data_IF_375361181095
#
_entry.id   IF_375361181095
#
_cell.length_a   1.000
_cell.length_b   1.000
_cell.length_c   1.000
_cell.angle_alpha   90.00
_cell.angle_beta   90.00
_cell.angle_gamma   90.00
#
_symmetry.space_group_name_H-M   'P 1'
#
loop_
_entity.id
_entity.type
_entity.pdbx_description
1 polymer ?
#
# COMPACT_ATOMS: atom_id res chain seq x y z
N UNK A 1 34.40 4.55 -9.21
CA UNK A 1 33.78 3.54 -8.24
C UNK A 1 33.75 2.44 -8.36
N UNK A 2 33.48 1.57 -7.63
CA UNK A 2 33.70 -0.23 -7.70
C UNK A 2 32.34 -0.54 -8.33
N UNK A 3 32.08 -1.45 -8.78
CA UNK A 3 30.66 -2.43 -9.48
C UNK A 3 29.81 -2.56 -7.89
N UNK A 4 30.31 -3.59 -7.02
CA UNK A 4 29.69 -4.29 -5.78
C UNK A 4 29.35 -2.84 -5.21
N UNK A 5 29.51 -1.71 -5.22
CA UNK A 5 28.98 -0.53 -4.77
C UNK A 5 27.56 -0.09 -5.42
N UNK A 6 27.38 -0.08 -6.35
CA UNK A 6 26.27 -0.10 -7.46
C UNK A 6 25.54 -1.42 -6.85
N UNK A 7 25.41 -2.23 -6.61
CA UNK A 7 24.03 -3.35 -7.11
C UNK A 7 23.74 -3.18 -5.32
N UNK A 8 24.91 -2.87 -4.51
CA UNK A 8 24.41 -2.71 -2.87
C UNK A 8 23.40 -1.04 -2.77
N UNK A 9 23.68 -0.77 -3.49
CA UNK A 9 22.61 0.77 -3.44
C UNK A 9 21.43 0.43 -4.19
N UNK A 10 21.23 -0.45 -5.00
CA UNK A 10 20.37 -0.98 -5.97
C UNK A 10 19.35 -1.35 -5.44
N UNK A 11 19.93 -2.32 -4.31
CA UNK A 11 19.49 -3.68 -3.56
C UNK A 11 18.51 -2.44 -2.59
N UNK A 12 18.99 -1.89 -1.44
CA UNK A 12 18.57 -0.99 -0.50
C UNK A 12 17.43 -0.01 -1.50
N UNK A 13 17.69 0.49 -2.68
CA UNK A 13 16.69 0.83 -2.92
C UNK A 13 15.32 0.75 -3.18
N UNK A 14 15.28 -0.86 -3.90
CA UNK A 14 14.67 -1.54 -3.67
C UNK A 14 13.66 -2.32 -2.37
N UNK A 15 14.36 -2.59 -1.14
CA UNK A 15 14.21 -2.34 0.17
C UNK A 15 12.81 -1.14 0.27
N UNK A 16 13.60 -0.16 0.32
CA UNK A 16 12.82 1.19 0.55
C UNK A 16 11.61 1.47 -0.63
N UNK A 17 11.48 0.55 -1.59
CA UNK A 17 10.12 0.69 -2.16
C UNK A 17 9.27 -0.39 -1.56
N UNK A 18 9.30 -1.54 -1.54
CA UNK A 18 8.39 -2.36 -0.95
C UNK A 18 8.46 -2.08 0.47
N UNK A 19 9.19 -1.41 1.62
CA UNK A 19 8.53 -1.00 2.81
C UNK A 19 7.13 0.56 2.25
N UNK A 20 7.89 1.26 1.61
CA UNK A 20 7.09 2.53 0.89
C UNK A 20 5.33 2.12 0.16
N UNK A 21 5.38 0.60 -0.30
CA UNK A 21 4.23 0.43 -0.68
C UNK A 21 3.28 -0.16 0.35
N UNK A 22 3.82 -1.12 1.44
CA UNK A 22 3.53 -1.08 2.75
C UNK A 22 2.96 -0.63 3.47
N UNK A 23 3.70 0.80 3.44
CA UNK A 23 3.43 2.25 4.47
C UNK A 23 2.21 3.09 3.71
N UNK A 24 2.14 3.10 2.60
CA UNK A 24 0.85 3.08 1.66
C UNK A 24 -0.39 2.79 1.83
N UNK A 25 -0.26 1.38 1.67
CA UNK A 25 -1.39 0.49 2.42
C UNK A 25 -2.10 1.18 3.63
N UNK A 26 -1.33 0.95 4.92
CA UNK A 26 -1.52 1.07 5.15
C UNK A 26 -2.23 2.67 6.06
N UNK A 27 -1.18 3.81 5.80
CA UNK A 27 -2.06 4.99 5.72
C UNK A 27 -2.82 5.56 5.34
N UNK A 28 -3.58 4.75 3.65
CA UNK A 28 -4.66 4.74 3.03
C UNK A 28 -5.67 4.60 4.02
N UNK A 29 -5.61 3.43 4.69
CA UNK A 29 -6.63 2.92 5.49
C UNK A 29 -6.51 3.50 7.05
N UNK A 30 -5.92 4.57 7.31
CA UNK A 30 -5.89 5.42 8.80
C UNK A 30 -6.39 6.42 8.23
N UNK A 31 -6.11 7.30 6.94
CA UNK A 31 -6.94 8.32 6.49
C UNK A 31 -8.01 8.00 6.31
N UNK A 32 -8.76 7.08 5.82
CA UNK A 32 -10.01 7.00 4.70
C UNK A 32 -11.03 6.81 6.07
N UNK A 33 -10.98 6.51 7.17
CA UNK A 33 -11.54 6.58 8.47
C UNK A 33 -13.12 5.24 8.16
N UNK A 34 -13.05 4.64 7.17
CA UNK A 34 -13.79 3.69 6.75
C UNK A 34 -13.81 2.34 6.88
N UNK A 35 -12.59 2.15 7.66
CA UNK A 35 -12.50 0.70 7.89
C UNK A 35 -12.42 -0.45 6.42
N UNK A 36 -11.91 0.11 5.08
CA UNK A 36 -11.94 -0.20 4.39
C UNK A 36 -11.32 -1.71 3.92
N UNK A 37 -9.78 -1.90 5.29
CA UNK A 37 -9.52 -2.78 5.30
C UNK A 37 -9.75 -3.81 6.38
N UNK A 38 -10.40 -5.15 6.71
CA UNK A 38 -10.33 -5.69 7.83
C UNK A 38 -8.88 -5.53 9.08
N UNK A 39 -9.41 -5.74 10.17
CA UNK A 39 -7.95 -5.33 11.29
C UNK A 39 -7.54 -6.45 11.13
N UNK A 40 -7.75 -7.68 10.92
CA UNK A 40 -6.60 -8.96 10.66
C UNK A 40 -5.84 -8.47 9.31
N UNK A 41 -6.47 -8.05 8.27
CA UNK A 41 -5.29 -7.53 7.24
C UNK A 41 -4.48 -6.61 7.37
N UNK A 42 -5.05 -5.39 7.95
CA UNK A 42 -3.76 -4.42 9.06
C UNK A 42 -2.57 -5.08 9.93
N UNK A 43 -3.12 -5.81 10.49
CA UNK A 43 -2.12 -6.55 11.69
C UNK A 43 -1.17 -7.03 10.66
N UNK A 44 -1.41 -7.84 9.66
CA UNK A 44 -0.95 -8.62 8.56
C UNK A 44 0.13 -7.86 7.84
N UNK A 45 -0.36 -6.67 7.20
CA UNK A 45 0.67 -5.82 6.48
C UNK A 45 1.34 -5.00 7.81
N UNK A 46 1.03 -4.80 9.23
CA UNK A 46 1.93 -4.40 9.84
C UNK A 46 3.23 -5.39 10.51
N UNK A 47 2.92 -6.56 10.66
CA UNK A 47 3.70 -7.49 10.94
C UNK A 47 4.69 -7.77 9.54
N UNK A 48 4.31 -7.52 8.30
CA UNK A 48 5.19 -7.15 6.84
C UNK A 48 6.15 -6.32 6.93
N UNK A 49 5.57 -5.23 7.63
CA UNK A 49 6.45 -4.07 7.62
C UNK A 49 7.39 -4.26 9.00
N UNK A 50 7.02 -5.10 9.92
CA UNK A 50 8.37 -5.61 10.82
C UNK A 50 9.33 -6.55 10.01
N UNK A 51 8.77 -7.49 9.29
CA UNK A 51 9.93 -8.38 8.85
C UNK A 51 10.85 -7.39 7.94
N UNK A 52 10.13 -6.78 7.24
CA UNK A 52 11.29 -5.71 6.28
C UNK A 52 11.96 -5.12 6.53
N UNK A 53 11.94 -4.84 7.58
CA UNK A 53 13.36 -4.55 8.57
C UNK A 53 13.91 -5.01 8.54
N UNK A 54 14.53 -6.50 8.77
CA UNK A 54 14.85 -7.97 8.82
C UNK A 54 15.54 -8.11 7.66
N UNK A 55 15.00 -7.82 6.74
CA UNK A 55 14.87 -8.44 5.16
C UNK A 55 16.65 -7.94 4.54
N UNK A 56 17.19 -9.14 4.19
CA UNK A 56 18.32 -8.40 3.15
C UNK A 56 18.00 -7.96 2.04
N UNK A 57 18.80 -7.03 1.91
CA UNK A 57 18.21 -6.30 0.38
C UNK A 57 18.53 -6.61 -0.77
N UNK A 58 19.90 -7.61 -0.52
CA UNK A 58 20.06 -8.38 -1.82
C UNK A 58 19.77 -9.39 -2.28
N UNK A 59 18.73 -9.98 -1.39
CA UNK A 59 17.46 -10.70 -1.81
C UNK A 59 16.38 -10.80 -2.57
N UNK A 60 16.26 -8.92 -2.78
CA UNK A 60 15.18 -8.07 -3.47
C UNK A 60 15.27 -8.66 -4.65
N UNK A 61 14.75 -8.90 -5.40
CA UNK A 61 14.82 -9.35 -7.27
C UNK A 61 13.98 -8.04 -7.76
N UNK A 62 14.58 -7.36 -8.36
CA UNK A 62 13.67 -6.29 -9.28
C UNK A 62 12.30 -6.87 -9.74
N UNK A 63 11.96 -8.22 -10.31
CA UNK A 63 10.79 -8.60 -10.67
C UNK A 63 10.03 -8.65 -9.71
N UNK A 64 10.44 -8.73 -8.28
CA UNK A 64 9.70 -9.33 -7.42
C UNK A 64 8.96 -7.91 -6.85
N UNK A 65 9.78 -6.79 -7.11
CA UNK A 65 9.47 -5.63 -6.36
C UNK A 65 8.24 -5.32 -7.61
N UNK A 66 8.68 -5.21 -8.65
CA UNK A 66 7.58 -4.63 -9.68
C UNK A 66 6.09 -5.49 -9.35
N UNK A 67 6.35 -6.58 -9.19
CA UNK A 67 5.10 -7.00 -8.57
C UNK A 67 4.25 -6.72 -7.61
N UNK A 68 5.07 -6.28 -6.91
CA UNK A 68 4.38 -5.95 -5.30
C UNK A 68 4.00 -4.50 -5.98
N UNK A 69 4.71 -3.56 -6.49
CA UNK A 69 4.13 -2.39 -7.18
C UNK A 69 2.91 -2.50 -7.78
N UNK A 70 2.98 -3.35 -8.91
CA UNK A 70 1.57 -3.83 -9.71
C UNK A 70 0.26 -4.39 -8.76
N UNK A 71 0.59 -5.08 -7.59
CA UNK A 71 -0.19 -5.49 -7.08
C UNK A 71 -0.75 -4.32 -6.21
N UNK A 72 0.37 -3.38 -5.50
CA UNK A 72 -0.43 -2.34 -4.47
C UNK A 72 -1.04 -1.39 -5.39
N UNK A 73 -0.73 -1.03 -6.75
CA UNK A 73 -1.30 0.18 -7.22
C UNK A 73 -3.37 -0.73 -7.44
N UNK A 74 -3.24 -2.03 -8.10
CA UNK A 74 -4.24 -2.50 -8.13
C UNK A 74 -5.06 -2.51 -6.55
N UNK A 75 -4.79 -2.79 -5.38
CA UNK A 75 -5.43 -2.23 -4.48
C UNK A 75 -5.70 -1.09 -4.20
N UNK A 76 -4.68 -0.19 -4.32
CA UNK A 76 -5.43 1.30 -4.44
C UNK A 76 -6.08 1.80 -4.93
N UNK A 77 -6.03 0.73 -6.38
CA UNK A 77 -7.42 1.50 -7.46
C UNK A 77 -9.11 0.78 -6.95
N UNK A 78 -8.88 -0.32 -6.48
CA UNK A 78 -9.76 -1.24 -5.46
C UNK A 78 -10.73 0.04 -4.40
N UNK A 79 -9.64 -0.11 -4.01
CA UNK A 79 -10.24 1.20 -2.41
C UNK A 79 -10.80 2.49 -2.89
N UNK A 80 -10.07 2.90 -3.89
CA UNK A 80 -11.03 4.05 -4.58
C UNK A 80 -12.22 3.91 -5.13
N UNK A 81 -11.98 2.99 -6.20
CA UNK A 81 -13.64 2.64 -6.58
C UNK A 81 -14.56 2.60 -5.25
N UNK A 82 -14.01 1.67 -4.24
CA UNK A 82 -15.29 1.30 -3.25
C UNK A 82 -15.32 2.71 -2.14
N UNK A 83 -14.64 3.95 -2.23
CA UNK A 83 -14.73 5.28 -1.36
C UNK A 83 -15.94 6.00 -2.63
N UNK A 84 -15.36 6.08 -3.88
CA UNK A 84 -16.60 6.49 -4.90
C UNK A 84 -17.87 6.25 -5.01
N UNK A 85 -17.79 4.82 -4.80
CA UNK A 85 -19.31 4.18 -4.92
C UNK A 85 -20.02 4.40 -3.50
N UNK A 86 -19.46 4.48 -2.05
CA UNK A 86 -20.26 4.95 -0.83
C UNK A 86 -20.64 6.06 -0.84
N UNK A 87 -19.62 7.34 -1.44
CA UNK A 87 -20.52 8.34 -1.81
C UNK A 87 -21.39 9.09 -2.08
N UNK A 88 -21.57 8.32 -3.32
CA UNK A 88 -22.91 8.46 -4.15
C UNK A 88 -24.22 7.54 -3.36
N UNK A 89 -24.36 6.87 -2.46
CA UNK A 89 -25.30 7.01 -1.76
C UNK A 89 -26.29 7.69 -0.69
N UNK A 90 -25.38 8.96 -0.37
CA UNK A 90 -25.59 10.37 0.22
C UNK A 90 -26.49 11.01 -0.61
N UNK A 91 -27.86 11.56 -0.71
CA UNK A 91 -28.03 12.93 -0.88
C UNK A 91 -28.88 12.54 -2.42
N UNK A 92 -30.40 13.26 -2.60
CA UNK A 92 -30.85 13.81 -2.23
C UNK A 92 -32.33 13.40 -1.08
N UNK A 93 -32.21 14.37 0.21
CA UNK A 93 -33.32 13.92 1.12
C UNK A 93 -34.44 14.75 0.15
N UNK A 94 -35.41 14.86 0.23
CA UNK A 94 -36.87 15.56 -0.25
C UNK A 94 -37.03 16.28 0.13
N UNK A 95 -36.19 17.28 0.38
CA UNK A 95 -37.32 18.69 1.29
C UNK A 95 -37.86 20.11 0.42
N UNK A 96 -38.87 18.66 -0.52
CA UNK A 96 -40.08 19.60 -1.07
C UNK A 96 -41.27 19.02 -0.60
N UNK A 97 -41.61 19.53 0.85
CA UNK A 97 -43.27 19.97 1.24
C UNK A 97 -43.65 19.94 2.70
N UNK A 98 -43.53 20.95 3.04
CA UNK A 98 -44.72 21.61 3.63
C UNK A 98 -44.45 23.09 4.59
#
# INVERSE_FOLDING_TARGET
MKPENREQRRSETYRLRVESCIETILRVNETMDLSVLDAEVVERFQHLKSIMQEVDSSTIREQDLLRIEDATNRLLQDIRMLCLTKRNEVAPTEERMN
#
